data_IF_882385821328
#
_entry.id   IF_882385821328
#
_cell.length_a   1.000
_cell.length_b   1.000
_cell.length_c   1.000
_cell.angle_alpha   90.00
_cell.angle_beta   90.00
_cell.angle_gamma   90.00
#
_symmetry.space_group_name_H-M   'P 1'
#
loop_
_entity.id
_entity.type
_entity.pdbx_description
1 polymer ?
#
# COMPACT_ATOMS: atom_id res chain seq x y z
N UNK A 1 18.53 -5.89 -14.28
CA UNK A 1 17.57 -7.15 -14.45
C UNK A 1 16.88 -6.80 -15.72
N UNK A 2 17.02 -7.24 -16.61
CA UNK A 2 16.19 -7.22 -17.65
C UNK A 2 14.68 -8.20 -17.95
N UNK A 3 13.86 -8.31 -18.15
CA UNK A 3 12.80 -8.97 -18.36
C UNK A 3 12.25 -8.50 -20.00
N UNK A 4 11.63 -9.46 -20.45
CA UNK A 4 11.22 -9.99 -21.81
C UNK A 4 9.92 -10.57 -21.56
N UNK A 5 9.10 -9.67 -21.90
CA UNK A 5 7.39 -10.59 -22.24
C UNK A 5 7.13 -10.56 -23.47
N UNK A 6 6.91 -11.54 -23.69
CA UNK A 6 6.02 -11.70 -25.33
C UNK A 6 4.31 -11.11 -25.54
N UNK A 7 4.66 -10.01 -26.41
CA UNK A 7 3.32 -9.29 -26.27
C UNK A 7 2.07 -10.23 -26.09
N UNK A 8 2.24 -11.22 -27.05
CA UNK A 8 0.78 -12.45 -26.36
C UNK A 8 0.67 -12.47 -25.21
N UNK A 9 1.10 -12.59 -24.49
CA UNK A 9 1.03 -12.81 -22.76
C UNK A 9 0.79 -11.70 -21.90
N UNK A 10 1.15 -10.38 -22.19
CA UNK A 10 0.82 -9.40 -21.78
C UNK A 10 -0.42 -9.27 -20.74
N UNK A 11 -1.90 -9.62 -21.70
CA UNK A 11 -3.04 -10.07 -20.94
C UNK A 11 -2.92 -10.55 -19.88
N UNK A 12 -2.22 -11.97 -19.72
CA UNK A 12 -1.91 -12.67 -18.55
C UNK A 12 -0.59 -12.44 -17.75
N UNK A 13 0.15 -11.85 -18.01
CA UNK A 13 1.19 -10.84 -17.32
C UNK A 13 0.28 -10.04 -16.57
N UNK A 14 0.33 -10.40 -14.66
CA UNK A 14 0.00 -9.51 -13.76
C UNK A 14 0.65 -7.95 -13.47
N UNK A 15 1.10 -7.63 -15.21
CA UNK A 15 1.68 -6.07 -14.94
C UNK A 15 0.74 -5.02 -15.24
N UNK A 16 0.85 -4.34 -14.28
CA UNK A 16 -0.18 -2.81 -13.99
C UNK A 16 0.69 -1.80 -14.63
N UNK A 17 0.38 -0.67 -15.48
CA UNK A 17 0.65 0.38 -15.14
C UNK A 17 0.81 1.56 -13.74
N UNK A 18 1.41 1.90 -13.67
CA UNK A 18 1.58 2.83 -12.43
C UNK A 18 1.03 4.05 -12.17
N UNK A 19 -0.14 4.21 -11.48
CA UNK A 19 -1.08 5.03 -11.47
C UNK A 19 -0.84 6.52 -12.01
N UNK A 20 -1.69 7.64 -11.96
CA UNK A 20 -1.50 8.53 -12.57
C UNK A 20 -1.28 9.84 -11.02
N UNK A 21 -0.74 10.96 -11.10
CA UNK A 21 -0.79 11.92 -10.27
C UNK A 21 -2.04 12.40 -9.16
N UNK A 22 -2.89 12.22 -10.24
CA UNK A 22 -3.92 12.39 -9.99
C UNK A 22 -5.25 11.57 -8.78
N UNK A 23 -4.68 10.53 -9.29
CA UNK A 23 -5.40 9.36 -8.94
C UNK A 23 -3.82 9.22 -7.09
N UNK A 24 -3.44 8.69 -7.05
CA UNK A 24 -2.02 9.42 -6.23
C UNK A 24 -3.02 10.42 -5.32
N UNK A 25 -3.28 12.00 -5.91
CA UNK A 25 -3.74 12.71 -4.87
C UNK A 25 -4.45 12.30 -4.19
N UNK A 26 -5.97 11.77 -4.92
CA UNK A 26 -6.81 11.31 -4.19
C UNK A 26 -6.67 10.12 -2.96
N UNK A 27 -5.86 9.42 -3.21
CA UNK A 27 -5.61 8.11 -2.68
C UNK A 27 -4.86 8.92 -0.86
N UNK A 28 -3.89 10.13 -1.17
CA UNK A 28 -3.07 10.22 -0.24
C UNK A 28 -4.38 11.09 0.43
N UNK A 29 -4.98 11.90 0.10
CA UNK A 29 -6.29 12.69 0.73
C UNK A 29 -7.36 11.63 1.60
N UNK A 30 -7.68 10.42 1.25
CA UNK A 30 -8.13 9.30 1.55
C UNK A 30 -7.18 9.00 2.84
N UNK A 31 -5.98 8.69 2.51
CA UNK A 31 -5.05 8.25 3.45
C UNK A 31 -4.84 8.81 4.66
N UNK A 32 -4.72 10.45 4.58
CA UNK A 32 -4.85 11.13 5.71
C UNK A 32 -6.10 11.40 6.51
N UNK A 33 -7.30 11.56 5.88
CA UNK A 33 -8.20 11.45 6.53
C UNK A 33 -9.36 10.26 6.84
N UNK A 34 -8.78 9.51 6.34
CA UNK A 34 -9.94 7.99 6.60
C UNK A 34 -9.92 7.42 7.94
N UNK A 35 -10.54 6.76 8.63
CA UNK A 35 -10.91 6.50 9.72
C UNK A 35 -10.71 4.63 9.34
N UNK A 36 -10.20 3.97 10.12
CA UNK A 36 -10.28 2.35 10.41
C UNK A 36 -11.44 2.26 10.86
N UNK A 37 -11.93 0.83 10.23
CA UNK A 37 -13.18 0.15 10.98
C UNK A 37 -12.60 -0.43 12.45
N UNK A 38 -12.84 -0.03 13.51
CA UNK A 38 -12.08 -0.76 14.87
C UNK A 38 -12.85 -1.72 15.32
N UNK A 39 -13.54 -2.18 14.40
CA UNK A 39 -14.91 -3.52 15.04
C UNK A 39 -14.38 -4.66 14.98
N UNK A 40 -12.90 -4.69 14.01
CA UNK A 40 -12.85 -6.13 13.94
C UNK A 40 -11.61 -6.67 14.47
N UNK A 41 -11.80 -8.23 14.69
CA UNK A 41 -11.01 -8.60 15.68
C UNK A 41 -9.55 -9.06 14.80
N UNK A 42 -8.56 -8.80 15.33
CA UNK A 42 -7.20 -9.37 15.12
C UNK A 42 -7.15 -9.99 13.83
N UNK A 43 -7.41 -11.65 13.53
CA UNK A 43 -7.85 -12.64 12.29
C UNK A 43 -8.54 -11.73 11.68
N UNK A 44 -9.57 -11.25 11.51
CA UNK A 44 -10.51 -10.93 10.63
C UNK A 44 -9.65 -10.08 9.78
N UNK A 45 -9.30 -8.73 10.62
CA UNK A 45 -8.34 -7.53 10.17
C UNK A 45 -6.92 -8.79 9.46
N UNK A 46 -6.35 -9.20 9.77
CA UNK A 46 -5.17 -9.49 8.91
C UNK A 46 -5.62 -10.46 8.00
N UNK A 47 -6.62 -11.08 8.05
CA UNK A 47 -6.82 -11.61 6.37
C UNK A 47 -7.66 -11.18 5.50
N UNK A 48 -8.35 -10.07 5.93
CA UNK A 48 -8.61 -8.92 4.76
C UNK A 48 -7.80 -7.89 4.52
N UNK A 49 -6.74 -7.42 5.30
CA UNK A 49 -5.41 -6.48 4.54
C UNK A 49 -4.67 -7.62 3.53
N UNK A 50 -4.45 -8.83 4.02
CA UNK A 50 -3.99 -9.63 2.93
C UNK A 50 -4.83 -9.96 1.73
N UNK A 51 -5.77 -9.95 1.62
CA UNK A 51 -6.59 -10.39 0.48
C UNK A 51 -6.66 -8.58 0.06
N UNK A 52 -6.91 -7.88 0.14
CA UNK A 52 -6.10 -6.04 -0.13
C UNK A 52 -4.81 -6.31 -0.94
N UNK A 53 -4.23 -6.67 -0.17
CA UNK A 53 -2.84 -6.78 -0.72
C UNK A 53 -2.50 -7.33 -1.87
N UNK A 54 -3.16 -8.55 -2.23
CA UNK A 54 -3.25 -9.58 -3.26
C UNK A 54 -4.21 -9.18 -4.44
N UNK A 55 -4.94 -7.94 -4.27
CA UNK A 55 -5.27 -7.20 -5.57
C UNK A 55 -4.25 -6.45 -6.68
N UNK A 56 -3.47 -6.25 -5.71
CA UNK A 56 -1.90 -5.05 -6.43
C UNK A 56 -2.87 -3.86 -6.76
N UNK A 57 -4.04 -3.46 -6.18
CA UNK A 57 -4.75 -2.05 -6.32
C UNK A 57 -3.74 -1.05 -4.75
N UNK A 58 -3.36 -0.18 -5.75
CA UNK A 58 -2.57 0.70 -4.22
C UNK A 58 -3.30 1.82 -3.37
N UNK A 59 -4.86 2.01 -4.01
CA UNK A 59 -5.72 2.75 -2.67
C UNK A 59 -5.65 1.77 -1.91
N UNK A 60 -6.20 0.16 -2.04
CA UNK A 60 -6.06 -0.88 -0.88
C UNK A 60 -5.15 -0.81 -0.03
N UNK A 61 -3.75 -1.23 -1.02
CA UNK A 61 -2.49 -1.00 -0.10
C UNK A 61 -2.62 0.27 0.45
N UNK A 62 -2.48 1.58 0.51
CA UNK A 62 -2.82 2.27 0.96
C UNK A 62 -3.54 2.65 2.48
N UNK A 63 -4.78 2.03 2.12
CA UNK A 63 -5.55 1.70 3.47
C UNK A 63 -5.07 1.02 4.05
N UNK A 64 -4.53 -0.41 4.06
CA UNK A 64 -4.04 -1.08 4.83
C UNK A 64 -2.72 -0.57 5.29
N UNK A 65 -2.02 0.40 5.43
CA UNK A 65 -0.83 1.06 5.48
C UNK A 65 -1.30 2.36 6.70
N UNK A 66 -2.65 2.74 6.20
CA UNK A 66 -2.67 3.63 7.01
C UNK A 66 -3.71 3.03 8.57
N UNK A 67 -4.62 1.76 8.08
CA UNK A 67 -5.41 1.00 9.23
C UNK A 67 -4.18 0.63 10.09
N UNK A 68 -3.56 0.01 9.67
CA UNK A 68 -2.17 -1.18 10.41
C UNK A 68 -0.96 0.14 11.45
N UNK A 69 -1.12 1.67 10.82
CA UNK A 69 -0.02 2.42 11.81
C UNK A 69 -0.92 3.15 12.66
N UNK A 70 -2.20 3.60 12.25
CA UNK A 70 -3.16 3.91 12.87
C UNK A 70 -3.06 2.63 14.44
N UNK A 71 -3.61 1.61 14.20
CA UNK A 71 -3.30 0.88 15.06
C UNK A 71 -2.30 0.43 15.98
N UNK A 72 -0.91 0.89 15.43
CA UNK A 72 0.57 0.78 15.90
C UNK A 72 0.83 1.73 16.57
N UNK A 73 0.27 3.15 16.72
CA UNK A 73 0.00 4.14 17.51
C UNK A 73 -0.58 3.94 18.74
N UNK A 74 -1.72 3.33 18.99
CA UNK A 74 -2.75 3.07 19.55
C UNK A 74 -2.63 1.76 20.78
N UNK A 75 -2.13 0.73 20.22
CA UNK A 75 -1.65 -0.72 20.24
C UNK A 75 -0.53 -1.61 19.37
N UNK A 76 0.32 -2.05 20.25
CA UNK A 76 1.30 -2.82 19.55
C UNK A 76 1.10 -3.92 18.64
N UNK A 77 1.27 -3.56 17.39
CA UNK A 77 1.30 -4.98 16.29
C UNK A 77 1.82 -6.06 16.69
N UNK A 78 1.17 -7.09 16.30
CA UNK A 78 1.38 -8.40 16.81
C UNK A 78 2.93 -8.38 14.93
N UNK A 79 3.98 -9.75 15.42
CA UNK A 79 4.61 -9.74 14.53
C UNK A 79 3.99 -9.96 12.83
N UNK A 80 3.16 -10.72 12.51
CA UNK A 80 2.38 -10.62 11.45
C UNK A 80 2.22 -9.40 10.72
N UNK A 81 1.39 -8.73 11.80
CA UNK A 81 0.69 -7.27 10.91
C UNK A 81 1.97 -6.80 10.82
N UNK A 82 2.94 -6.43 11.82
CA UNK A 82 4.14 -5.80 11.75
C UNK A 82 5.27 -6.23 10.16
N UNK A 83 4.86 -7.33 9.67
CA UNK A 83 5.52 -7.71 9.01
C UNK A 83 4.32 -6.98 7.04
N UNK A 84 3.48 -7.42 7.57
CA UNK A 84 2.13 -6.70 6.46
C UNK A 84 2.35 -5.72 6.03
N UNK A 85 2.04 -4.58 7.26
CA UNK A 85 2.36 -3.37 7.60
C UNK A 85 3.82 -2.83 6.55
N UNK A 86 5.36 -3.26 7.08
CA UNK A 86 6.55 -3.40 6.35
C UNK A 86 6.17 -3.60 5.16
N UNK A 87 5.83 -4.56 4.47
CA UNK A 87 5.46 -5.07 2.91
C UNK A 87 4.63 -3.53 2.51
N UNK A 88 3.30 -4.08 2.92
CA UNK A 88 2.89 -2.57 2.00
C UNK A 88 2.71 -1.19 1.97
N UNK A 89 3.49 -0.61 2.91
CA UNK A 89 4.33 0.36 3.22
C UNK A 89 6.09 0.39 2.15
N UNK A 90 6.19 -0.64 2.46
CA UNK A 90 7.34 -0.56 0.71
C UNK A 90 6.53 -0.45 -0.67
N UNK A 91 5.52 -1.02 -1.16
CA UNK A 91 4.80 -1.33 -2.35
C UNK A 91 4.38 0.35 -2.55
N UNK A 92 3.63 0.49 -1.51
CA UNK A 92 3.29 2.39 -1.40
C UNK A 92 4.21 3.37 -1.63
N UNK A 93 5.07 3.16 -0.58
CA UNK A 93 6.83 4.40 -1.04
C UNK A 93 6.98 3.77 -2.39
N UNK A 94 7.11 2.86 -3.20
CA UNK A 94 7.74 2.50 -4.37
C UNK A 94 7.00 3.51 -5.29
N UNK A 95 5.81 3.17 -5.52
CA UNK A 95 4.65 3.45 -6.47
C UNK A 95 4.58 5.39 -6.21
N UNK A 96 4.51 6.22 -5.02
CA UNK A 96 4.98 7.31 -4.68
C UNK A 96 5.89 8.19 -5.66
N UNK A 97 6.88 7.36 -5.10
CA UNK A 97 8.64 7.45 -5.75
C UNK A 97 8.37 7.43 -7.59
N UNK A 98 7.87 6.67 -7.70
CA UNK A 98 7.45 6.53 -9.59
C UNK A 98 6.81 7.80 -9.77
N UNK A 99 5.28 8.22 -9.59
CA UNK A 99 4.95 8.45 -9.84
C UNK A 99 4.77 10.28 -9.45
N UNK A 100 5.71 10.32 -8.35
CA UNK A 100 6.16 11.93 -7.81
C UNK A 100 7.35 12.16 -8.74
N UNK A 101 8.25 11.22 -9.24
CA UNK A 101 9.73 11.16 -9.43
C UNK A 101 10.77 11.48 -8.48
N UNK A 102 10.42 11.29 -6.71
CA UNK A 102 11.32 10.85 -5.75
C UNK A 102 11.69 10.12 -5.28
N UNK A 103 12.67 10.22 -4.15
CA UNK A 103 13.47 9.42 -3.23
C UNK A 103 12.75 8.55 -3.02
N UNK A 104 12.76 7.18 -2.86
CA UNK A 104 11.62 6.14 -1.13
C UNK A 104 11.82 7.37 -0.14
N UNK A 105 13.32 7.62 0.28
CA UNK A 105 13.19 8.50 1.63
C UNK A 105 12.54 9.75 1.40
N UNK A 106 12.20 10.36 0.37
CA UNK A 106 11.15 11.52 0.22
C UNK A 106 9.58 11.15 0.31
N UNK A 107 9.83 9.87 -0.09
CA UNK A 107 7.94 9.43 0.00
C UNK A 107 8.23 9.12 0.70
N UNK A 108 9.38 8.29 2.08
CA UNK A 108 8.61 8.33 3.22
C UNK A 108 8.08 9.21 4.37
N UNK A 109 8.74 10.06 3.57
CA UNK A 109 9.12 11.88 4.67
C UNK A 109 7.60 11.98 4.23
N UNK A 110 7.12 11.87 3.15
CA UNK A 110 5.68 12.62 2.81
C UNK A 110 4.83 11.90 3.72
N UNK A 111 4.87 10.43 3.64
CA UNK A 111 3.74 9.61 4.90
C UNK A 111 3.71 9.83 5.61
N UNK A 112 4.86 10.06 6.74
CA UNK A 112 5.23 9.59 8.30
C UNK A 112 5.72 10.59 8.59
N UNK A 113 6.68 11.58 8.35
CA UNK A 113 6.90 12.93 8.26
C UNK A 113 6.10 13.75 9.48
#
# INVERSE_FOLDING_TARGET
MEVMIPISKMDNSRIRRVIDSYTLDNILKNFHNGESDRSLSYKQRFKLNTEKMKTGNIEKCAEVVRDLMSIDKEKSLNSSEKQLLGNASKIFIRELGLVKGITEIQAKELLFG
#
